data_IF_074411386262
#
_entry.id   IF_074411386262
#
_cell.length_a   1.000
_cell.length_b   1.000
_cell.length_c   1.000
_cell.angle_alpha   90.00
_cell.angle_beta   90.00
_cell.angle_gamma   90.00
#
_symmetry.space_group_name_H-M   'P 1'
#
loop_
_entity.id
_entity.type
_entity.pdbx_description
1 polymer ?
#
# COMPACT_ATOMS: atom_id res chain seq x y z
N UNK A 1 -5.46 -10.47 11.02
CA UNK A 1 -6.06 -11.18 10.23
C UNK A 1 -7.13 -12.23 10.82
N UNK A 2 -6.46 -12.71 11.90
CA UNK A 2 -7.60 -13.86 12.11
C UNK A 2 -9.09 -13.58 13.38
N UNK A 3 -8.76 -12.12 13.71
CA UNK A 3 -9.57 -11.74 14.66
C UNK A 3 -10.90 -11.24 13.75
N UNK A 4 -10.79 -10.72 12.39
CA UNK A 4 -11.80 -10.60 11.21
C UNK A 4 -12.86 -11.46 11.39
N UNK A 5 -13.90 -11.37 11.32
CA UNK A 5 -14.98 -11.91 10.64
C UNK A 5 -15.22 -11.54 9.06
N UNK A 6 -15.40 -12.79 8.21
CA UNK A 6 -15.70 -12.39 6.90
C UNK A 6 -15.93 -11.39 6.42
N UNK A 7 -15.78 -10.43 5.55
CA UNK A 7 -15.84 -9.26 5.03
C UNK A 7 -15.91 -8.54 6.36
N UNK A 8 -15.12 -8.02 7.05
CA UNK A 8 -14.56 -7.38 8.54
C UNK A 8 -13.52 -6.36 7.25
N UNK A 9 -13.38 -5.11 7.81
CA UNK A 9 -12.88 -4.36 7.45
C UNK A 9 -11.82 -3.99 8.59
N UNK A 10 -10.32 -3.87 8.24
CA UNK A 10 -9.27 -3.66 8.93
C UNK A 10 -8.55 -1.99 8.22
N UNK A 11 -8.34 -1.15 9.30
CA UNK A 11 -7.51 -0.23 8.87
C UNK A 11 -6.33 -0.07 9.50
N UNK A 12 -4.90 -0.12 9.41
CA UNK A 12 -3.22 0.08 9.80
C UNK A 12 -2.75 0.83 9.44
N UNK A 13 -1.66 1.23 10.21
CA UNK A 13 -0.72 1.96 9.82
C UNK A 13 0.74 1.19 9.88
N UNK A 14 1.27 1.07 9.20
CA UNK A 14 2.82 0.00 9.16
C UNK A 14 3.93 0.75 8.34
N UNK A 15 4.88 0.33 9.17
CA UNK A 15 6.27 0.37 8.20
C UNK A 15 6.42 0.22 6.80
N UNK A 16 6.64 0.83 5.67
CA UNK A 16 6.65 0.49 4.00
C UNK A 16 7.12 -0.88 3.88
N UNK A 17 8.07 -0.82 4.80
CA UNK A 17 9.32 -2.10 4.33
C UNK A 17 8.85 -3.42 3.80
N UNK A 18 7.82 -3.90 4.56
CA UNK A 18 6.41 -4.59 4.01
C UNK A 18 5.92 -5.22 2.79
N UNK A 19 6.27 -3.90 1.96
CA UNK A 19 5.67 -4.16 0.76
C UNK A 19 6.59 -4.88 -0.07
N UNK A 20 8.18 -4.98 -0.14
CA UNK A 20 9.16 -4.59 -0.44
C UNK A 20 10.22 -5.98 -0.02
N UNK A 21 10.77 -5.97 0.90
CA UNK A 21 11.65 -6.84 1.76
C UNK A 21 11.25 -7.83 1.79
N UNK A 22 12.49 -8.86 0.80
CA UNK A 22 12.43 -10.39 0.63
C UNK A 22 11.81 -11.28 2.39
N UNK A 23 12.12 -10.86 3.30
CA UNK A 23 11.79 -11.46 4.34
C UNK A 23 10.43 -11.92 4.85
N UNK A 24 9.17 -10.76 3.86
CA UNK A 24 8.04 -10.17 4.08
C UNK A 24 7.53 -10.95 2.81
N UNK A 25 7.94 -11.57 1.85
CA UNK A 25 7.90 -12.48 0.51
C UNK A 25 6.21 -13.54 1.21
N UNK A 26 6.40 -14.28 2.09
CA UNK A 26 5.47 -15.79 2.58
C UNK A 26 4.38 -15.12 3.04
N UNK A 27 4.54 -13.36 3.45
CA UNK A 27 3.40 -12.48 4.47
C UNK A 27 2.18 -11.74 2.98
N UNK A 28 3.26 -11.36 2.27
CA UNK A 28 2.87 -10.61 1.35
C UNK A 28 1.63 -11.84 0.39
N UNK A 29 2.42 -13.10 -0.11
CA UNK A 29 1.87 -13.81 -0.66
C UNK A 29 0.78 -14.45 0.04
N UNK A 30 0.58 -14.77 1.06
CA UNK A 30 -0.70 -15.13 1.87
C UNK A 30 -1.86 -13.67 2.47
N UNK A 31 -1.28 -12.89 2.58
CA UNK A 31 -1.78 -11.70 2.55
C UNK A 31 -2.80 -11.14 0.97
N UNK A 32 -2.39 -11.11 -0.27
CA UNK A 32 -3.15 -11.16 -1.33
C UNK A 32 -3.91 -12.21 -1.27
N UNK A 33 -3.50 -13.78 -1.04
CA UNK A 33 -4.75 -14.29 -1.25
C UNK A 33 -6.15 -14.75 -0.25
N UNK A 34 -5.38 -14.03 0.67
CA UNK A 34 -6.59 -14.09 1.62
C UNK A 34 -7.55 -12.81 2.00
N UNK A 35 -6.75 -11.94 1.17
CA UNK A 35 -7.54 -10.58 1.42
C UNK A 35 -7.46 -9.60 0.35
N UNK A 36 -8.94 -8.74 0.31
CA UNK A 36 -8.33 -7.37 -0.86
C UNK A 36 -8.02 -5.95 -0.20
N UNK A 37 -7.08 -5.85 -0.40
CA UNK A 37 -6.20 -4.62 -0.22
C UNK A 37 -7.06 -3.54 -0.90
N UNK A 38 -7.89 -2.68 -0.40
CA UNK A 38 -8.48 -1.53 -1.07
C UNK A 38 -7.92 -0.48 -0.76
N UNK A 39 -7.51 -0.33 -0.16
CA UNK A 39 -7.13 1.19 -0.37
C UNK A 39 -5.35 1.06 0.55
N UNK A 40 -4.20 2.12 -0.26
CA UNK A 40 -3.05 2.14 0.26
C UNK A 40 -2.45 3.21 -0.17
N UNK A 41 -2.40 3.86 1.51
CA UNK A 41 -1.71 5.53 1.44
C UNK A 41 -0.38 5.03 1.98
N UNK A 42 0.13 5.35 0.18
CA UNK A 42 2.23 5.44 0.79
C UNK A 42 2.55 6.45 1.32
N UNK A 43 2.28 6.96 2.37
CA UNK A 43 2.71 8.39 2.60
C UNK A 43 4.36 8.50 2.93
N UNK A 44 5.32 7.18 2.72
CA UNK A 44 6.83 7.32 2.82
C UNK A 44 7.03 7.89 4.54
N UNK A 45 7.81 9.08 4.03
CA UNK A 45 9.06 9.72 5.16
C UNK A 45 8.26 10.68 5.92
N UNK A 46 8.60 10.84 6.54
CA UNK A 46 7.89 12.05 7.91
C UNK A 46 6.23 12.38 7.96
N UNK A 47 5.87 11.22 8.27
CA UNK A 47 4.22 11.14 8.17
C UNK A 47 4.16 11.92 9.35
N UNK A 48 4.69 11.57 10.29
CA UNK A 48 4.15 11.68 11.62
C UNK A 48 5.64 12.46 12.26
N UNK A 49 5.65 13.28 13.32
CA UNK A 49 6.48 14.73 13.73
C UNK A 49 7.67 13.41 14.58
N UNK A 50 7.46 12.65 15.13
CA UNK A 50 7.86 11.61 16.03
C UNK A 50 8.62 10.39 15.15
N UNK A 51 8.48 10.35 14.09
CA UNK A 51 8.42 8.94 13.58
C UNK A 51 9.40 9.16 11.79
N UNK A 52 10.12 10.55 12.26
CA UNK A 52 10.28 11.25 10.42
C UNK A 52 10.89 10.47 9.63
N UNK A 53 11.94 9.29 10.67
CA UNK A 53 12.89 8.32 9.46
C UNK A 53 12.81 6.87 9.46
N UNK A 54 11.21 6.51 9.73
CA UNK A 54 10.75 5.79 9.28
C UNK A 54 9.26 5.82 8.32
N UNK A 55 9.72 5.16 7.00
CA UNK A 55 8.74 5.18 6.00
C UNK A 55 7.41 4.67 6.14
N UNK A 56 6.18 5.14 5.97
CA UNK A 56 4.85 4.83 6.50
C UNK A 56 3.76 4.04 5.48
N UNK A 57 3.10 3.40 6.11
CA UNK A 57 2.07 2.74 4.87
C UNK A 57 0.88 3.11 5.63
N UNK A 58 -0.05 3.20 5.18
CA UNK A 58 -1.87 3.38 5.58
C UNK A 58 -2.32 2.29 4.63
N UNK A 59 -3.13 1.20 5.04
CA UNK A 59 -3.57 0.57 4.71
C UNK A 59 -5.07 0.01 4.98
N UNK A 60 -5.73 -0.08 3.87
CA UNK A 60 -7.48 -0.60 4.35
C UNK A 60 -7.27 -1.72 3.69
N UNK A 61 -7.99 -2.95 4.43
CA UNK A 61 -8.15 -4.02 3.92
C UNK A 61 -9.77 -4.50 4.08
N UNK A 62 -9.89 -5.23 3.64
CA UNK A 62 -11.31 -6.18 3.29
C UNK A 62 -10.97 -8.34 3.77
N UNK A 63 -11.56 -8.71 4.42
CA UNK A 63 -11.32 -9.93 4.67
C UNK A 63 -12.09 -10.62 3.74
N UNK A 64 -11.72 -10.93 2.98
CA UNK A 64 -12.15 -12.12 1.32
C UNK A 64 -11.81 -13.12 1.15
N UNK A 65 -12.87 -14.24 1.63
CA UNK A 65 -12.49 -15.80 0.69
C UNK A 65 -12.43 -15.14 -0.81
N UNK A 66 -13.24 -15.04 -1.32
CA UNK A 66 -13.06 -14.36 -2.63
C UNK A 66 -13.06 -12.95 -3.82
N UNK A 67 -12.03 -12.90 -4.07
CA UNK A 67 -11.70 -11.95 -5.06
C UNK A 67 -12.29 -12.21 -6.13
N UNK A 68 -12.81 -11.14 -6.87
CA UNK A 68 -13.14 -11.04 -8.64
C UNK A 68 -11.78 -10.32 -8.69
N UNK A 69 -11.79 -10.54 -10.34
CA UNK A 69 -10.50 -10.29 -11.41
C UNK A 69 -10.95 -8.57 -11.53
N UNK A 70 -12.02 -8.31 -11.11
CA UNK A 70 -12.20 -6.94 -11.62
C UNK A 70 -12.10 -5.67 -10.18
N UNK A 71 -11.80 -6.57 -8.91
CA UNK A 71 -11.28 -5.80 -7.82
C UNK A 71 -10.57 -4.96 -7.89
N UNK A 72 -10.52 -3.65 -7.97
CA UNK A 72 -10.09 -2.81 -8.08
C UNK A 72 -9.13 -2.15 -6.79
N UNK A 73 -8.13 -2.11 -6.37
CA UNK A 73 -6.93 -1.30 -5.07
C UNK A 73 -6.28 0.03 -5.86
N UNK A 74 -6.76 0.88 -4.42
CA UNK A 74 -6.41 2.15 -4.93
C UNK A 74 -5.10 2.68 -4.39
N UNK A 75 -4.41 2.80 -4.51
CA UNK A 75 -2.56 3.53 -3.66
C UNK A 75 -3.21 5.21 -4.27
N UNK A 76 -2.49 5.96 -3.46
CA UNK A 76 -2.37 7.65 -2.85
C UNK A 76 -1.10 7.67 -2.56
N UNK A 77 -0.46 8.38 -2.77
CA UNK A 77 1.00 8.83 -2.68
C UNK A 77 0.93 10.06 -3.01
N UNK A 78 1.26 11.28 -2.03
CA UNK A 78 0.91 12.61 -1.09
C UNK A 78 2.00 13.32 -2.24
N UNK A 79 2.83 12.87 -1.95
CA UNK A 79 4.25 13.45 -2.16
C UNK A 79 5.24 12.18 -2.83
N UNK A 80 6.06 13.09 -3.72
CA UNK A 80 7.48 12.02 -3.95
C UNK A 80 8.24 11.02 -3.01
N UNK A 81 7.97 9.95 -3.59
CA UNK A 81 8.28 8.47 -2.64
C UNK A 81 9.80 9.03 -1.74
N UNK A 82 10.78 9.55 -2.28
CA UNK A 82 11.90 10.06 -1.75
C UNK A 82 11.95 11.01 -1.29
N UNK A 83 10.87 12.17 -0.45
CA UNK A 83 10.80 12.77 -0.23
C UNK A 83 10.33 13.07 1.54
N UNK A 84 11.67 13.65 2.28
CA UNK A 84 11.12 13.79 3.77
C UNK A 84 10.52 15.18 4.09
N UNK A 85 9.34 14.71 4.66
CA UNK A 85 8.92 15.80 5.33
C UNK A 85 9.38 15.78 6.47
N UNK A 86 10.00 17.14 6.75
CA UNK A 86 11.00 17.52 8.27
C UNK A 86 9.93 18.78 8.74
N UNK A 87 9.17 19.56 8.14
CA UNK A 87 8.58 20.44 9.00
C UNK A 87 7.10 19.99 9.08
N UNK A 88 6.41 21.37 9.72
CA UNK A 88 4.79 21.15 9.70
C UNK A 88 3.97 21.90 8.86
N UNK A 89 4.68 22.52 7.58
CA UNK A 89 4.31 22.73 6.33
C UNK A 89 4.49 21.94 5.74
N UNK A 90 5.72 20.95 5.31
CA UNK A 90 5.54 19.55 4.72
C UNK A 90 4.52 18.45 5.16
N UNK A 91 4.22 18.03 6.45
CA UNK A 91 3.66 17.32 6.88
C UNK A 91 1.80 17.31 6.32
N UNK A 92 1.71 18.79 6.69
CA UNK A 92 0.74 19.13 6.15
C UNK A 92 0.54 19.35 4.45
N UNK A 93 1.26 19.30 3.76
CA UNK A 93 0.85 19.43 2.61
C UNK A 93 0.85 17.80 1.90
N UNK A 94 1.28 16.93 3.15
CA UNK A 94 1.02 15.25 2.92
C UNK A 94 -0.32 15.23 2.97
N UNK A 95 -0.72 15.69 4.17
CA UNK A 95 -2.41 15.71 4.54
C UNK A 95 -3.27 15.71 3.25
N UNK A 96 -2.96 17.08 2.77
CA UNK A 96 -3.48 17.47 1.99
C UNK A 96 -3.61 16.98 0.68
N UNK A 97 -2.44 16.16 0.45
CA UNK A 97 -2.33 15.22 -0.88
C UNK A 97 -2.83 14.08 -0.56
N UNK A 98 -2.93 13.12 0.45
CA UNK A 98 -4.19 12.45 0.93
C UNK A 98 -5.25 12.49 0.63
N UNK A 99 -5.26 13.81 1.33
CA UNK A 99 -7.15 13.84 1.32
C UNK A 99 -7.68 14.39 -0.42
N UNK A 100 -7.28 14.99 -0.91
CA UNK A 100 -6.91 15.17 -2.68
C UNK A 100 -6.99 14.38 -3.38
N UNK A 101 -6.40 12.73 -2.77
CA UNK A 101 -6.23 11.89 -3.88
C UNK A 101 -4.99 12.23 -5.00
N UNK A 102 -4.27 12.76 -4.67
CA UNK A 102 -2.70 12.92 -5.39
C UNK A 102 -1.61 12.17 -5.60
N UNK A 103 -1.57 12.06 -6.78
CA UNK A 103 -0.79 10.69 -7.43
C UNK A 103 -1.43 9.28 -6.96
N UNK A 104 -3.18 9.86 -7.41
CA UNK A 104 -3.40 8.10 -7.10
C UNK A 104 -3.28 7.12 -8.22
N UNK A 105 -3.01 5.79 -7.80
CA UNK A 105 -2.58 4.78 -8.92
C UNK A 105 -4.06 3.22 -8.56
N UNK A 106 -4.54 3.24 -9.63
CA UNK A 106 -5.68 1.99 -9.75
C UNK A 106 -4.94 0.87 -10.27
N UNK A 107 -5.15 -0.18 -9.59
CA UNK A 107 -4.56 -1.59 -9.67
C UNK A 107 -5.38 -2.90 -9.26
N UNK A 108 -4.91 -3.79 -9.78
CA UNK A 108 -5.05 -5.29 -9.44
C UNK A 108 -4.51 -5.75 -8.61
N UNK A 109 -4.85 -5.76 -6.94
CA UNK A 109 -3.41 -6.69 -6.26
C UNK A 109 -2.84 -8.27 -7.04
N UNK A 110 -3.57 -9.14 -7.39
CA UNK A 110 -3.29 -9.80 -8.07
C UNK A 110 -1.75 -9.96 -8.90
N UNK A 111 -2.00 -8.95 -9.62
CA UNK A 111 -1.15 -8.84 -10.81
C UNK A 111 0.08 -9.11 -10.09
N UNK A 112 0.43 -8.53 -9.16
CA UNK A 112 1.73 -8.90 -8.49
C UNK A 112 2.66 -10.40 -7.88
N UNK A 113 1.28 -11.24 -7.95
CA UNK A 113 1.37 -12.84 -8.00
C UNK A 113 2.61 -13.42 -9.22
N UNK A 114 2.53 -12.76 -10.17
CA UNK A 114 3.57 -12.96 -11.34
C UNK A 114 5.75 -12.17 -10.97
N UNK A 115 5.40 -11.55 -10.05
CA UNK A 115 6.85 -11.28 -9.93
C UNK A 115 7.62 -12.04 -8.50
N UNK A 116 8.51 -12.13 -9.02
CA UNK A 116 9.00 -13.12 -7.52
C UNK A 116 9.29 -12.34 -6.29
N UNK A 117 9.34 -13.06 -5.02
CA UNK A 117 8.81 -12.26 -3.96
C UNK A 117 7.44 -11.31 -4.02
N UNK A 118 6.59 -10.99 -4.61
CA UNK A 118 5.62 -10.88 -4.84
C UNK A 118 5.63 -8.97 -4.14
N UNK A 119 6.74 -8.30 -4.51
CA UNK A 119 7.05 -6.91 -4.49
C UNK A 119 5.68 -5.97 -4.43
N UNK A 120 4.42 -5.14 -3.79
CA UNK A 120 3.55 -4.22 -4.06
C UNK A 120 4.06 -2.97 -4.56
N UNK A 121 4.50 -3.04 -5.98
CA UNK A 121 4.87 -2.20 -6.74
C UNK A 121 3.90 -1.55 -7.56
N UNK A 122 2.70 -1.20 -7.02
CA UNK A 122 1.58 -0.11 -7.61
C UNK A 122 2.07 1.13 -8.55
N UNK A 123 2.99 1.43 -8.65
CA UNK A 123 3.10 2.45 -9.54
C UNK A 123 3.86 2.16 -10.90
N UNK A 124 3.96 0.33 -11.43
CA UNK A 124 4.24 0.03 -12.26
C UNK A 124 3.06 -0.37 -13.23
N UNK A 125 3.59 0.41 -14.37
CA UNK A 125 2.28 0.07 -15.59
C UNK A 125 2.09 -1.73 -16.07
N UNK A 126 0.98 -1.87 -16.31
CA UNK A 126 0.12 -3.12 -16.63
C UNK A 126 1.40 -4.13 -17.49
N UNK A 127 1.84 -3.28 -18.81
CA UNK A 127 3.08 -3.17 -19.72
C UNK A 127 4.30 -4.09 -18.67
N UNK A 128 4.71 -3.54 -18.17
CA UNK A 128 6.09 -3.53 -17.31
C UNK A 128 6.07 -4.49 -16.13
N UNK A 129 4.56 -5.08 -15.68
CA UNK A 129 4.76 -5.75 -15.04
C UNK A 129 4.74 -7.35 -15.61
N UNK A 130 3.79 -7.04 -17.03
CA UNK A 130 4.06 -8.65 -17.54
C UNK A 130 5.46 -8.58 -18.59
N UNK A 131 6.65 -8.01 -18.57
CA UNK A 131 7.80 -7.97 -18.88
C UNK A 131 8.60 -8.71 -17.81
N UNK A 132 8.19 -9.21 -16.76
CA UNK A 132 8.65 -9.46 -15.92
C UNK A 132 8.18 -11.27 -15.58
#
# INVERSE_FOLDING_TARGET
>A
LELLKPHGILAMVTMRNWMFIQQFADFREEFIKSNDLRILGDVSWGAFAEMKDNPITMSILCKCKSKSANDISVSITPTDLNERARSAEEIRKKVAGLLCGTRRFEFNSDRFNIIKEKPIVYWWSDKFTDQY
#
